data_IF_220415066904
#
_entry.id   IF_220415066904
#
_cell.length_a   1.000
_cell.length_b   1.000
_cell.length_c   1.000
_cell.angle_alpha   90.00
_cell.angle_beta   90.00
_cell.angle_gamma   90.00
#
_symmetry.space_group_name_H-M   'P 1'
#
loop_
_entity.id
_entity.type
_entity.pdbx_description
1 polymer ?
#
# COMPACT_ATOMS: atom_id res chain seq x y z
N UNK A 1 1.52 15.53 -2.40
CA UNK A 1 2.00 15.55 -1.35
C UNK A 1 1.85 17.02 -0.77
N UNK A 2 1.00 17.87 -1.21
CA UNK A 2 0.31 19.35 -0.47
C UNK A 2 -0.42 19.05 0.36
N UNK A 3 -1.10 18.35 0.73
CA UNK A 3 -2.04 18.34 1.96
C UNK A 3 -0.85 17.89 3.44
N UNK A 4 -0.15 17.53 3.25
CA UNK A 4 0.34 16.87 4.23
C UNK A 4 1.66 18.07 4.99
N UNK A 5 2.40 18.93 3.70
CA UNK A 5 2.81 19.81 3.77
C UNK A 5 2.37 21.23 5.02
N UNK A 6 0.49 21.27 4.42
CA UNK A 6 -0.12 22.34 5.04
C UNK A 6 -0.20 21.70 6.50
N UNK A 7 -0.55 19.87 6.71
CA UNK A 7 -0.85 19.50 8.14
C UNK A 7 0.35 19.93 8.63
N UNK A 8 1.89 19.93 8.52
CA UNK A 8 2.82 19.89 8.82
C UNK A 8 2.92 21.04 9.62
N UNK A 9 2.95 22.16 8.88
CA UNK A 9 3.30 23.79 9.39
C UNK A 9 2.11 23.90 10.19
N UNK A 10 0.75 23.55 10.44
CA UNK A 10 -0.32 24.02 11.31
C UNK A 10 0.13 23.60 12.67
N UNK A 11 0.78 22.28 12.30
CA UNK A 11 1.05 21.32 13.83
C UNK A 11 2.24 21.38 14.21
N UNK A 12 3.42 21.79 13.68
CA UNK A 12 4.87 21.78 13.77
C UNK A 12 5.46 22.36 15.13
N UNK A 13 4.56 23.49 15.71
CA UNK A 13 4.82 24.28 17.19
C UNK A 13 4.47 23.65 17.97
N UNK A 14 3.19 22.31 17.80
CA UNK A 14 2.86 21.61 19.10
C UNK A 14 3.88 20.36 19.65
N UNK A 15 5.01 20.10 18.72
CA UNK A 15 6.05 19.34 19.23
C UNK A 15 5.67 18.10 17.86
N UNK A 16 4.70 18.38 16.81
CA UNK A 16 4.49 17.51 15.73
C UNK A 16 5.54 17.37 14.62
N UNK A 17 6.05 15.97 14.51
CA UNK A 17 7.08 16.15 13.44
C UNK A 17 6.71 15.11 12.31
N UNK A 18 7.05 14.41 11.19
CA UNK A 18 6.55 13.79 9.73
C UNK A 18 7.81 13.01 9.93
N UNK A 19 7.65 11.88 9.73
CA UNK A 19 8.77 11.19 8.98
C UNK A 19 8.17 10.58 7.74
N UNK A 20 8.21 10.94 6.69
CA UNK A 20 7.86 10.08 5.43
C UNK A 20 9.08 8.81 4.56
N UNK A 21 7.59 7.78 4.60
CA UNK A 21 8.29 6.62 4.15
C UNK A 21 8.09 6.49 2.77
N UNK A 22 8.98 6.62 1.83
CA UNK A 22 8.44 5.94 0.76
C UNK A 22 8.79 4.49 0.10
N UNK A 23 7.89 3.73 -0.44
CA UNK A 23 8.54 2.42 -0.69
C UNK A 23 8.13 2.11 -2.39
N UNK A 24 9.17 3.39 -3.07
CA UNK A 24 9.40 3.02 -4.02
C UNK A 24 11.30 2.32 -4.52
N UNK A 25 10.64 1.19 -4.63
CA UNK A 25 11.86 0.08 -5.08
C UNK A 25 12.64 0.62 -6.18
N UNK A 26 12.43 1.55 -7.02
CA UNK A 26 13.34 1.99 -7.70
C UNK A 26 14.62 3.04 -6.73
N UNK A 27 14.16 3.36 -5.65
CA UNK A 27 15.13 3.51 -4.84
C UNK A 27 14.82 5.47 -4.73
N UNK A 28 16.23 5.79 -4.35
CA UNK A 28 16.52 7.58 -3.58
C UNK A 28 16.54 7.86 -5.50
N UNK A 29 17.07 7.46 -6.22
CA UNK A 29 16.30 8.95 -7.87
C UNK A 29 15.10 9.06 -7.86
N UNK A 30 14.28 8.91 -7.56
CA UNK A 30 12.83 8.71 -8.20
C UNK A 30 12.29 9.16 -7.46
N UNK A 31 12.44 9.36 -5.62
CA UNK A 31 11.71 9.74 -4.63
C UNK A 31 12.58 11.22 -4.62
N UNK A 32 13.55 11.64 -5.04
CA UNK A 32 14.47 12.81 -4.34
C UNK A 32 13.49 14.11 -4.65
N UNK A 33 12.92 14.01 -6.03
CA UNK A 33 12.42 15.30 -6.63
C UNK A 33 11.06 15.80 -5.78
N UNK A 34 10.48 14.35 -5.28
CA UNK A 34 9.15 14.79 -4.09
C UNK A 34 10.04 15.22 -2.89
N UNK A 35 11.08 14.46 -2.20
CA UNK A 35 11.39 14.93 -1.43
C UNK A 35 11.90 15.72 -0.92
N UNK A 36 12.58 16.48 -1.80
CA UNK A 36 13.65 18.03 -1.91
C UNK A 36 12.73 18.78 -1.33
N UNK A 37 11.55 18.94 -1.71
CA UNK A 37 10.28 20.21 -1.53
C UNK A 37 9.26 20.32 0.04
N UNK A 38 9.61 18.70 1.10
CA UNK A 38 9.16 18.48 1.64
C UNK A 38 9.64 19.40 3.13
N UNK A 39 9.19 19.40 3.82
CA UNK A 39 9.55 20.63 5.18
C UNK A 39 10.07 19.19 6.27
N UNK A 40 9.89 18.00 5.57
CA UNK A 40 10.13 16.85 6.78
C UNK A 40 10.95 15.87 6.43
N UNK A 41 11.44 15.41 7.05
CA UNK A 41 12.36 14.06 6.60
C UNK A 41 11.53 13.20 5.74
N UNK A 42 12.84 12.32 4.76
CA UNK A 42 11.70 11.50 3.99
C UNK A 42 12.71 10.45 3.71
N UNK A 43 12.22 9.30 4.19
CA UNK A 43 13.58 8.11 3.64
C UNK A 43 12.75 6.61 2.52
N UNK A 44 13.39 6.16 2.33
CA UNK A 44 13.51 4.90 1.06
C UNK A 44 13.53 3.56 1.65
N UNK A 45 12.24 3.24 1.81
CA UNK A 45 12.04 1.62 1.68
C UNK A 45 11.80 0.93 0.48
N UNK A 46 13.23 0.40 0.08
CA UNK A 46 13.11 -0.33 -1.28
C UNK A 46 12.60 -1.61 -1.04
N UNK A 47 12.87 -2.12 0.26
CA UNK A 47 12.56 -3.72 0.49
C UNK A 47 11.08 -3.73 0.69
N UNK A 48 10.57 -2.85 0.90
CA UNK A 48 8.74 -2.64 1.81
C UNK A 48 9.04 -3.26 3.23
N UNK A 49 9.96 -3.03 3.99
CA UNK A 49 10.35 -3.68 5.29
C UNK A 49 9.07 -3.29 6.11
N UNK A 50 9.01 -1.90 5.95
CA UNK A 50 7.88 -1.64 6.75
C UNK A 50 6.40 -1.97 6.57
N UNK A 51 6.12 -2.02 5.33
CA UNK A 51 4.90 -2.62 5.18
C UNK A 51 4.67 -4.33 5.27
N UNK A 52 5.07 -4.87 5.25
CA UNK A 52 5.96 -6.49 5.69
C UNK A 52 5.70 -6.40 7.53
N UNK A 53 6.16 -5.55 7.99
CA UNK A 53 6.28 -5.68 9.44
C UNK A 53 5.03 -5.00 10.12
N UNK A 54 4.02 -3.98 9.61
CA UNK A 54 2.78 -3.59 9.89
C UNK A 54 1.81 -4.52 9.39
N UNK A 55 1.89 -5.41 8.16
CA UNK A 55 0.65 -5.81 7.53
C UNK A 55 -0.02 -4.85 6.60
N UNK A 56 1.05 -3.81 5.67
CA UNK A 56 0.24 -3.07 5.18
C UNK A 56 0.16 -3.45 3.45
N UNK A 57 -0.97 -3.25 3.09
CA UNK A 57 -1.60 -4.37 1.76
C UNK A 57 -1.76 -2.56 0.55
N UNK A 58 -1.52 -1.32 1.18
CA UNK A 58 -1.96 -0.69 0.39
C UNK A 58 -1.08 0.77 0.95
N UNK A 59 -1.32 2.17 0.13
CA UNK A 59 -0.69 3.31 0.40
C UNK A 59 -1.80 4.54 -0.07
N UNK A 60 -1.99 5.72 0.30
CA UNK A 60 -0.68 5.68 1.89
C UNK A 60 -1.32 5.23 2.95
N UNK A 61 -0.78 4.78 4.52
CA UNK A 61 -0.75 4.50 5.55
C UNK A 61 -0.04 5.62 6.48
N UNK A 62 -0.95 5.82 7.68
CA UNK A 62 -0.35 6.35 8.66
C UNK A 62 -0.29 5.79 10.05
N UNK A 63 0.97 5.71 10.62
CA UNK A 63 1.43 5.16 11.93
C UNK A 63 1.20 6.78 13.14
N UNK A 64 0.64 6.77 14.10
CA UNK A 64 0.98 8.22 14.92
C UNK A 64 1.51 7.38 16.20
N UNK A 65 2.62 7.77 16.69
CA UNK A 65 3.74 7.69 17.42
C UNK A 65 3.69 8.65 18.77
N UNK A 66 3.20 8.10 19.94
CA UNK A 66 3.74 9.65 20.77
C UNK A 66 5.16 9.37 21.28
N UNK A 67 5.06 10.56 22.15
CA UNK A 67 6.94 10.80 22.47
C UNK A 67 7.26 9.66 23.70
N UNK A 68 6.34 9.26 24.12
CA UNK A 68 7.06 7.86 25.11
C UNK A 68 7.51 6.96 23.64
N UNK A 69 7.31 6.87 22.94
CA UNK A 69 7.43 5.53 21.37
C UNK A 69 6.42 4.59 21.52
N UNK A 70 5.46 4.86 21.94
CA UNK A 70 3.70 3.89 21.70
C UNK A 70 3.17 4.32 20.45
N UNK A 71 2.74 3.44 19.84
CA UNK A 71 1.60 3.73 18.98
C UNK A 71 0.37 4.20 19.18
N UNK A 72 -0.12 4.78 18.78
CA UNK A 72 -1.79 5.38 19.58
C UNK A 72 -3.06 5.05 18.25
N UNK A 73 -2.13 5.62 16.72
CA UNK A 73 -3.15 4.99 15.83
C UNK A 73 -2.38 4.37 14.72
N UNK A 74 -3.19 3.80 13.92
CA UNK A 74 -2.35 2.68 12.63
C UNK A 74 -3.47 3.36 11.72
N UNK A 75 -3.48 3.37 10.54
CA UNK A 75 -5.09 3.37 9.61
C UNK A 75 -4.06 3.15 8.58
N UNK A 76 -4.88 2.08 7.42
CA UNK A 76 -4.42 1.46 6.20
C UNK A 76 -5.81 2.91 5.18
N UNK A 77 -4.81 3.20 4.19
CA UNK A 77 -5.86 4.39 3.41
C UNK A 77 -6.12 5.86 4.14
N UNK A 78 -4.43 6.12 4.61
CA UNK A 78 -4.94 7.09 5.70
C UNK A 78 -4.91 8.68 4.60
N UNK A 79 -5.65 9.55 4.26
CA UNK A 79 -5.81 10.56 3.60
C UNK A 79 -6.15 11.77 4.62
N UNK A 80 -5.14 12.30 3.73
CA UNK A 80 -4.88 14.13 4.80
C UNK A 80 -6.09 14.94 4.10
N UNK A 81 -6.70 14.54 3.10
CA UNK A 81 -8.19 15.25 2.80
C UNK A 81 -9.53 14.88 3.57
N UNK A 82 -9.30 14.05 4.14
CA UNK A 82 -10.31 13.13 4.91
C UNK A 82 -10.41 13.97 6.50
N UNK A 83 -10.97 14.47 7.15
CA UNK A 83 -11.67 15.86 8.13
C UNK A 83 -11.41 14.13 9.19
N UNK A 84 -12.14 12.85 9.43
CA UNK A 84 -12.17 11.86 9.94
C UNK A 84 -10.25 12.04 10.81
N UNK A 85 -10.22 11.45 9.60
CA UNK A 85 -8.27 10.77 9.62
C UNK A 85 -7.57 12.08 10.82
N UNK A 86 -7.53 13.35 9.93
CA UNK A 86 -7.18 14.71 10.23
C UNK A 86 -7.55 15.01 11.75
N UNK A 87 -8.47 15.04 11.98
CA UNK A 87 -9.60 15.48 13.73
C UNK A 87 -8.59 13.94 14.77
N UNK A 88 -8.69 12.68 14.21
CA UNK A 88 -7.70 11.89 14.81
C UNK A 88 -6.53 12.15 15.48
N UNK A 89 -5.65 12.52 14.09
CA UNK A 89 -4.58 12.98 14.54
C UNK A 89 -4.29 14.07 15.66
N UNK A 90 -5.00 15.03 15.39
CA UNK A 90 -5.46 16.68 16.17
C UNK A 90 -5.41 16.03 17.61
N UNK A 91 -6.54 15.24 17.40
CA UNK A 91 -6.84 14.93 18.96
C UNK A 91 -5.90 14.12 19.72
N UNK A 92 -5.07 13.48 19.08
CA UNK A 92 -3.43 12.71 19.49
C UNK A 92 -2.42 14.14 20.05
N UNK A 93 -2.35 14.96 19.04
CA UNK A 93 -1.69 15.83 18.84
C UNK A 93 -1.71 16.49 20.19
N UNK A 94 -2.90 17.31 20.63
CA UNK A 94 -3.36 17.48 21.82
C UNK A 94 -3.53 16.99 23.73
N UNK A 95 -2.75 15.34 22.97
CA UNK A 95 -3.04 15.04 23.99
C UNK A 95 -5.04 14.60 24.74
N UNK A 96 -5.97 15.06 23.85
CA UNK A 96 -7.60 15.00 24.20
C UNK A 96 -7.86 13.73 24.15
N UNK A 97 -6.91 12.57 24.04
CA UNK A 97 -7.39 10.91 24.00
C UNK A 97 -6.05 10.35 23.53
N UNK A 98 -6.08 9.14 24.49
CA UNK A 98 -4.75 8.42 24.70
C UNK A 98 -4.75 7.83 23.10
N UNK A 99 -5.89 7.85 22.89
CA UNK A 99 -5.72 6.64 21.12
C UNK A 99 -7.05 6.64 20.51
N UNK A 100 -6.72 6.85 19.18
CA UNK A 100 -7.66 6.81 18.15
C UNK A 100 -7.73 5.30 17.17
N UNK A 101 -9.00 4.99 16.93
CA UNK A 101 -9.82 3.81 16.63
C UNK A 101 -9.88 4.38 14.91
N UNK A 102 -10.01 4.35 13.93
CA UNK A 102 -10.59 4.27 12.76
C UNK A 102 -11.17 3.42 11.67
N UNK A 103 -12.08 3.13 11.17
CA UNK A 103 -12.74 2.34 10.49
C UNK A 103 -11.22 2.39 9.49
N UNK A 104 -10.91 0.53 9.17
CA UNK A 104 -9.94 -0.07 8.78
C UNK A 104 -10.76 -0.76 7.58
N UNK A 105 -10.93 -0.38 6.28
CA UNK A 105 -11.69 -1.22 5.13
C UNK A 105 -10.46 -2.85 4.76
N UNK A 106 -9.77 -2.18 4.71
CA UNK A 106 -8.55 -2.92 4.24
C UNK A 106 -7.72 -3.81 5.05
N UNK A 107 -8.23 -3.79 6.35
CA UNK A 107 -8.05 -4.81 7.44
C UNK A 107 -9.39 -5.99 7.60
N UNK A 108 -8.93 -7.39 7.31
CA UNK A 108 -9.85 -8.23 8.14
C UNK A 108 -9.44 -9.15 8.44
N UNK A 109 -8.97 -9.53 9.95
CA UNK A 109 -8.27 -10.29 10.77
C UNK A 109 -9.07 -12.17 10.14
N UNK A 110 -9.88 -12.22 9.83
CA UNK A 110 -10.18 -13.69 9.78
C UNK A 110 -10.25 -14.10 8.17
N UNK A 111 -9.85 -13.33 7.20
CA UNK A 111 -9.66 -14.04 6.00
C UNK A 111 -8.41 -13.69 5.14
N UNK A 112 -7.18 -13.26 5.83
CA UNK A 112 -5.97 -13.02 5.22
C UNK A 112 -5.13 -14.56 4.98
N UNK A 113 -4.04 -14.01 4.06
CA UNK A 113 -3.42 -15.32 4.41
C UNK A 113 -2.77 -15.74 5.87
N UNK A 114 -2.12 -16.90 5.98
CA UNK A 114 -1.42 -17.22 7.24
C UNK A 114 -0.50 -16.82 7.50
N UNK A 115 0.55 -16.72 8.39
CA UNK A 115 1.78 -16.13 8.88
C UNK A 115 2.53 -16.68 8.13
N UNK A 116 2.60 -18.19 8.36
CA UNK A 116 3.40 -18.33 7.02
C UNK A 116 3.50 -18.32 5.56
N UNK A 117 2.12 -17.98 5.01
CA UNK A 117 2.04 -17.49 4.02
C UNK A 117 2.31 -15.84 3.81
N UNK A 118 2.42 -15.14 5.00
CA UNK A 118 2.76 -13.57 4.41
C UNK A 118 4.38 -13.73 4.65
N UNK A 119 4.85 -14.61 5.64
CA UNK A 119 6.60 -14.55 5.26
C UNK A 119 7.14 -15.31 3.96
N UNK A 120 6.06 -16.12 3.63
CA UNK A 120 7.09 -16.56 2.38
C UNK A 120 6.32 -16.20 1.05
N UNK A 121 5.45 -14.99 1.08
CA UNK A 121 5.25 -13.94 0.14
C UNK A 121 6.03 -12.91 0.43
N UNK A 122 6.61 -12.18 1.45
CA UNK A 122 7.85 -11.42 1.62
C UNK A 122 8.81 -11.97 1.07
N UNK A 123 9.41 -13.16 1.30
CA UNK A 123 10.45 -14.03 0.90
C UNK A 123 10.87 -13.65 -0.61
N UNK A 124 9.61 -13.93 -1.58
CA UNK A 124 9.83 -14.25 -3.21
C UNK A 124 9.67 -12.84 -2.91
N UNK A 125 9.03 -11.87 -3.02
CA UNK A 125 8.77 -10.58 -2.91
C UNK A 125 10.35 -9.85 -3.08
N UNK A 126 10.94 -9.99 -1.78
CA UNK A 126 12.33 -9.62 -1.77
C UNK A 126 13.22 -10.09 -2.75
N UNK A 127 13.36 -11.43 -3.37
CA UNK A 127 14.00 -12.42 -4.06
C UNK A 127 14.00 -11.55 -5.51
N UNK A 128 12.28 -11.40 -5.55
CA UNK A 128 12.00 -10.92 -6.80
C UNK A 128 12.78 -9.22 -7.18
N UNK A 129 13.14 -8.92 -6.14
CA UNK A 129 13.51 -7.34 -6.67
C UNK A 129 14.96 -7.85 -6.56
N UNK A 130 15.35 -8.17 -5.75
CA UNK A 130 16.80 -8.72 -6.34
C UNK A 130 17.16 -9.59 -8.10
N UNK A 131 16.39 -9.91 -8.24
CA UNK A 131 16.27 -10.64 -9.19
C UNK A 131 16.47 -9.06 -11.21
N UNK A 132 15.12 -8.42 -10.32
CA UNK A 132 14.83 -6.93 -11.06
C UNK A 132 16.23 -6.10 -10.99
N UNK A 133 16.63 -6.00 -10.07
CA UNK A 133 17.86 -5.42 -9.58
C UNK A 133 19.32 -5.71 -10.74
N UNK A 134 19.34 -7.01 -10.75
CA UNK A 134 20.37 -7.46 -11.53
C UNK A 134 19.48 -7.89 -13.26
N UNK A 135 18.59 -7.22 -13.22
CA UNK A 135 18.43 -7.52 -14.99
C UNK A 135 17.83 -8.34 -15.40
N UNK A 136 17.01 -9.43 -14.35
CA UNK A 136 16.42 -11.21 -14.83
C UNK A 136 15.20 -10.70 -14.58
N UNK A 137 14.71 -10.02 -15.37
CA UNK A 137 12.90 -9.52 -15.78
C UNK A 137 11.95 -10.22 -15.37
N UNK A 138 12.55 -11.95 -16.26
CA UNK A 138 11.05 -13.14 -16.17
C UNK A 138 11.51 -13.87 -14.81
N UNK A 139 12.46 -13.74 -14.18
CA UNK A 139 12.83 -14.49 -13.43
C UNK A 139 12.00 -13.83 -11.67
N UNK A 140 12.49 -12.23 -11.91
CA UNK A 140 11.56 -11.72 -11.23
C UNK A 140 10.18 -11.48 -11.23
N UNK A 141 9.33 -11.70 -12.32
CA UNK A 141 7.72 -11.84 -11.99
C UNK A 141 7.56 -12.84 -12.07
N UNK A 142 8.28 -14.39 -12.19
CA UNK A 142 8.24 -15.78 -11.85
C UNK A 142 7.46 -15.90 -10.20
N UNK A 143 8.50 -14.79 -9.53
CA UNK A 143 8.70 -14.64 -7.85
C UNK A 143 7.71 -13.72 -7.43
N UNK A 144 7.08 -12.68 -8.05
CA UNK A 144 6.04 -11.76 -7.70
C UNK A 144 4.71 -12.84 -8.38
N UNK A 145 4.80 -13.39 -9.08
CA UNK A 145 3.48 -14.13 -9.44
C UNK A 145 3.45 -15.01 -8.20
N UNK A 146 4.62 -15.76 -7.75
CA UNK A 146 4.09 -16.66 -7.04
C UNK A 146 3.80 -15.40 -5.13
N UNK A 147 4.96 -14.76 -4.89
CA UNK A 147 4.42 -13.99 -3.97
C UNK A 147 2.69 -13.44 -3.77
N UNK A 148 2.19 -12.96 -4.89
CA UNK A 148 1.02 -12.53 -5.15
C UNK A 148 -0.06 -13.74 -4.92
N UNK A 149 0.33 -15.11 -5.38
CA UNK A 149 -0.41 -15.84 -5.14
C UNK A 149 -0.72 -16.21 -3.73
N UNK A 150 0.29 -16.13 -2.54
CA UNK A 150 0.27 -16.06 -1.58
C UNK A 150 -0.33 -14.95 -0.77
N UNK A 151 -0.48 -14.09 -0.94
CA UNK A 151 -1.00 -12.79 -0.47
C UNK A 151 -1.69 -12.00 -1.63
N UNK A 152 -2.90 -12.54 -2.47
CA UNK A 152 -3.71 -12.17 -3.37
C UNK A 152 -3.74 -10.21 -2.87
N UNK A 153 -3.98 -9.85 -1.78
CA UNK A 153 -4.73 -8.83 -1.52
C UNK A 153 -3.42 -7.65 -1.36
N UNK A 154 -2.59 -7.90 -1.42
CA UNK A 154 -1.31 -7.03 -1.46
C UNK A 154 -1.14 -6.42 -2.77
N UNK A 155 -1.87 -5.02 -3.01
CA UNK A 155 -1.64 -3.95 -3.92
C UNK A 155 -0.12 -3.81 -4.01
N UNK A 156 0.89 -3.73 -3.23
CA UNK A 156 2.06 -3.09 -3.38
C UNK A 156 2.89 -4.12 -4.36
N UNK A 157 2.52 -5.23 -3.89
CA UNK A 157 3.29 -6.83 -4.82
C UNK A 157 2.62 -6.71 -6.55
N UNK A 158 1.60 -6.84 -6.14
CA UNK A 158 0.35 -6.45 -7.60
C UNK A 158 1.66 -5.01 -8.22
N UNK A 159 1.38 -3.96 -7.44
CA UNK A 159 1.69 -2.70 -8.67
C UNK A 159 3.41 -2.77 -8.98
N UNK A 160 4.43 -3.65 -8.27
CA UNK A 160 5.36 -4.11 -8.46
C UNK A 160 5.34 -4.91 -10.19
N UNK A 161 4.79 -5.69 -9.58
CA UNK A 161 4.27 -6.94 -11.13
C UNK A 161 3.80 -6.04 -12.48
N UNK A 162 3.08 -4.72 -11.88
CA UNK A 162 2.71 -4.30 -13.52
C UNK A 162 3.93 -2.92 -13.72
N UNK A 163 4.39 -3.07 -12.94
CA UNK A 163 5.89 -1.88 -13.19
C UNK A 163 7.03 -2.49 -13.84
N UNK A 164 6.97 -3.83 -13.48
CA UNK A 164 7.91 -4.52 -14.14
C UNK A 164 7.08 -5.49 -15.57
N UNK A 165 5.93 -5.49 -15.53
CA UNK A 165 5.31 -5.71 -16.97
C UNK A 165 4.74 -4.54 -17.80
N UNK A 166 4.74 -3.54 -17.45
CA UNK A 166 4.31 -2.65 -17.95
C UNK A 166 5.06 -1.05 -17.49
N UNK A 167 5.72 -0.89 -17.94
CA UNK A 167 6.61 0.40 -17.35
C UNK A 167 6.52 1.71 -18.37
N UNK A 168 5.87 1.24 -18.98
CA UNK A 168 5.33 2.92 -19.73
C UNK A 168 3.96 3.09 -19.03
N UNK A 169 3.54 2.47 -18.64
CA UNK A 169 2.20 2.95 -17.58
C UNK A 169 2.96 3.35 -16.28
N UNK A 170 3.91 3.76 -16.06
CA UNK A 170 4.31 4.08 -14.59
C UNK A 170 5.47 5.29 -15.06
N UNK A 171 6.11 5.62 -16.24
CA UNK A 171 6.75 6.80 -16.99
C UNK A 171 6.04 7.12 -18.46
N UNK A 172 6.02 8.60 -18.07
CA UNK A 172 6.92 9.54 -17.14
C UNK A 172 5.56 9.94 -16.01
N UNK A 173 4.53 9.66 -15.83
CA UNK A 173 3.71 9.61 -14.97
C UNK A 173 2.65 8.54 -15.22
N UNK A 174 2.69 8.27 -13.44
CA UNK A 174 1.61 7.35 -13.26
C UNK A 174 0.13 7.29 -14.09
N UNK A 175 -0.36 6.58 -14.92
CA UNK A 175 -1.94 6.01 -15.38
C UNK A 175 -2.55 5.28 -14.13
N UNK A 176 -2.72 6.00 -13.46
CA UNK A 176 -4.12 5.57 -12.47
C UNK A 176 -5.19 5.20 -12.68
N UNK A 177 -6.36 5.58 -13.82
CA UNK A 177 -6.59 5.12 -14.75
C UNK A 177 -6.44 3.73 -15.39
N UNK A 178 -5.63 3.15 -15.84
CA UNK A 178 -5.10 2.24 -16.18
C UNK A 178 -5.32 0.64 -15.10
N UNK A 179 -4.39 1.26 -13.60
CA UNK A 179 -4.13 0.58 -13.12
C UNK A 179 -5.25 0.58 -11.95
N UNK A 180 -6.70 1.39 -11.80
CA UNK A 180 -7.87 0.70 -11.43
C UNK A 180 -8.54 -0.37 -11.99
N UNK A 181 -8.70 -0.38 -13.62
CA UNK A 181 -9.10 -0.65 -14.41
C UNK A 181 -8.41 -2.28 -14.43
N UNK A 182 -7.12 -2.24 -14.48
CA UNK A 182 -6.38 -3.42 -14.35
C UNK A 182 -6.13 -4.41 -12.84
N UNK A 183 -6.67 -3.67 -11.99
CA UNK A 183 -7.21 -4.12 -10.72
C UNK A 183 -8.38 -4.80 -11.14
N UNK A 184 -9.51 -4.20 -11.47
CA UNK A 184 -11.03 -4.75 -11.66
C UNK A 184 -10.72 -6.05 -12.24
N UNK A 185 -9.96 -6.54 -14.14
CA UNK A 185 -9.75 -7.06 -14.26
C UNK A 185 -9.23 -8.27 -13.32
N UNK A 186 -7.90 -8.59 -12.89
CA UNK A 186 -7.40 -8.86 -12.00
C UNK A 186 -7.92 -9.92 -10.85
N UNK A 187 -8.58 -9.03 -10.55
CA UNK A 187 -9.58 -9.24 -9.56
C UNK A 187 -10.76 -10.31 -9.87
N UNK A 188 -11.60 -10.15 -11.27
CA UNK A 188 -12.68 -10.54 -11.70
C UNK A 188 -11.72 -11.98 -12.35
N UNK A 189 -10.59 -11.98 -12.31
CA UNK A 189 -9.85 -13.66 -13.28
C UNK A 189 -9.83 -14.12 -11.84
N UNK A 190 -9.69 -13.54 -10.85
CA UNK A 190 -9.11 -14.55 -9.40
C UNK A 190 -10.20 -15.12 -9.14
N UNK A 191 -11.20 -13.81 -8.93
CA UNK A 191 -12.69 -14.60 -8.70
C UNK A 191 -13.34 -16.31 -10.14
N UNK A 192 -13.14 -15.89 -10.63
CA UNK A 192 -13.57 -16.74 -11.99
C UNK A 192 -12.51 -17.63 -11.25
N UNK A 193 -11.58 -17.57 -11.23
CA UNK A 193 -10.55 -19.14 -10.88
C UNK A 193 -10.93 -20.09 -9.29
N UNK A 194 -11.84 -18.91 -8.32
CA UNK A 194 -12.04 -19.12 -7.27
C UNK A 194 -13.60 -20.29 -7.04
N UNK A 195 -14.31 -20.01 -8.61
CA UNK A 195 -15.54 -20.10 -8.24
C UNK A 195 -16.22 -19.59 -7.55
N UNK A 196 -15.72 -18.04 -7.06
CA UNK A 196 -16.37 -16.67 -6.46
C UNK A 196 -17.69 -16.43 -7.42
N UNK A 197 -19.20 -16.06 -6.68
CA UNK A 197 -19.94 -14.76 -7.43
C UNK A 197 -19.12 -14.01 -7.51
N UNK A 198 -19.06 -13.07 -8.99
CA UNK A 198 -18.85 -12.21 -9.51
C UNK A 198 -20.11 -11.25 -9.47
N UNK A 199 -20.53 -10.01 -8.62
CA UNK A 199 -21.69 -8.96 -8.49
C UNK A 199 -20.56 -8.05 -9.46
N UNK A 200 -21.98 -7.39 -10.61
CA UNK A 200 -21.77 -6.12 -10.89
C UNK A 200 -23.33 -5.22 -11.27
N UNK A 201 -23.32 -4.17 -11.85
CA UNK A 201 -24.09 -3.42 -12.25
C UNK A 201 -25.53 -4.17 -12.81
N UNK A 202 -25.45 -5.30 -13.23
CA UNK A 202 -26.30 -6.26 -13.90
C UNK A 202 -26.85 -7.34 -13.10
N UNK A 203 -26.02 -7.29 -11.24
CA UNK A 203 -26.20 -8.85 -10.94
C UNK A 203 -25.18 -9.66 -10.66
N UNK A 204 -25.60 -10.43 -9.90
CA UNK A 204 -24.25 -11.60 -9.25
C UNK A 204 -24.34 -12.75 -10.28
N UNK A 205 -23.32 -13.62 -10.77
CA UNK A 205 -23.02 -14.50 -11.46
C UNK A 205 -22.40 -15.34 -11.62
N UNK A 206 -22.28 -16.74 -11.29
CA UNK A 206 -20.91 -17.56 -10.87
C UNK A 206 -20.23 -17.67 -12.44
N UNK A 207 -18.90 -17.69 -12.81
CA UNK A 207 -18.17 -17.81 -13.73
C UNK A 207 -18.21 -19.18 -14.28
N UNK A 208 -18.74 -19.11 -15.70
CA UNK A 208 -18.59 -20.41 -16.31
C UNK A 208 -19.90 -21.78 -16.27
N UNK A 209 -21.03 -20.99 -15.24
CA UNK A 209 -22.21 -21.58 -15.48
C UNK A 209 -23.13 -20.38 -16.42
N UNK A 210 -23.35 -21.12 -18.17
CA UNK A 210 -24.44 -20.62 -18.88
C UNK A 210 -25.30 -20.87 -18.36
N UNK A 211 -26.48 -19.72 -18.13
CA UNK A 211 -28.02 -19.69 -17.96
C UNK A 211 -28.36 -20.23 -18.94
N UNK A 212 -28.99 -21.60 -18.87
CA UNK A 212 -29.31 -22.45 -19.96
C UNK A 212 -31.40 -21.66 -19.74
#
# INVERSE_FOLDING_TARGET
MPGWQKFYHKYKYAGFDILSVSVDIQGAEVVRPFADEMPFTTVVDEDNSFSNQFGFKIVPNGIFIDKEGTIRLIKQGFQVSNEEHTEGIRKLIFEEVEKVELDDQYFNPSEGPTQLEKELSQTKFKLAMEYSRNGKKEEALTELDIALALDKDNYLIRKQRWYLRHPEKFNPIIDLDWQKKQLEIEKAEEAQLKGELICGPEGCAIPGKNKN
#
